data_IF_455079850796
#
_entry.id   IF_455079850796
#
_cell.length_a   1.000
_cell.length_b   1.000
_cell.length_c   1.000
_cell.angle_alpha   90.00
_cell.angle_beta   90.00
_cell.angle_gamma   90.00
#
_symmetry.space_group_name_H-M   'P 1'
#
loop_
_entity.id
_entity.type
_entity.pdbx_description
1 polymer ?
#
# COMPACT_ATOMS: atom_id res chain seq x y z
N UNK A 1 -11.03 4.89 4.26
CA UNK A 1 -10.31 4.72 3.53
C UNK A 1 -10.17 4.65 2.28
N UNK A 2 -11.25 4.64 1.56
CA UNK A 2 -11.42 5.59 0.00
C UNK A 2 -12.03 6.33 -0.20
N UNK A 3 -12.11 7.51 -0.62
CA UNK A 3 -12.66 8.62 -0.97
C UNK A 3 -12.79 8.36 -2.63
N UNK A 4 -14.14 8.98 -3.01
CA UNK A 4 -14.66 9.60 -4.47
C UNK A 4 -13.73 11.01 -4.72
N UNK A 5 -13.44 11.03 -6.42
CA UNK A 5 -13.11 12.38 -6.93
C UNK A 5 -14.27 13.46 -6.58
N UNK A 6 -15.60 13.14 -6.07
CA UNK A 6 -16.35 14.78 -5.93
C UNK A 6 -16.61 14.53 -4.43
N UNK A 7 -16.18 13.69 -3.69
CA UNK A 7 -15.39 14.26 -1.97
C UNK A 7 -14.15 15.03 -2.28
N UNK A 8 -13.28 14.22 -2.66
CA UNK A 8 -11.99 14.97 -3.16
C UNK A 8 -11.60 16.75 -3.36
N UNK A 9 -12.44 16.61 -4.73
CA UNK A 9 -12.94 18.11 -5.06
C UNK A 9 -13.35 18.85 -4.04
N UNK A 10 -14.67 18.69 -3.37
CA UNK A 10 -14.73 19.49 -2.23
C UNK A 10 -13.98 19.93 -0.73
N UNK A 11 -12.92 18.63 -1.21
CA UNK A 11 -12.26 19.14 0.01
C UNK A 11 -10.95 19.36 -0.04
N UNK A 12 -10.59 19.88 -1.44
CA UNK A 12 -9.11 20.95 -1.44
C UNK A 12 -8.60 21.76 -1.22
N UNK A 13 -10.16 22.49 -0.50
CA UNK A 13 -9.70 24.00 0.10
C UNK A 13 -9.76 24.11 1.62
N UNK A 14 -9.64 22.55 1.98
CA UNK A 14 -9.38 22.39 3.51
C UNK A 14 -8.13 22.15 3.73
N UNK A 15 -8.12 23.56 4.57
CA UNK A 15 -6.68 23.96 5.43
C UNK A 15 -5.63 22.43 6.62
N UNK A 16 -6.62 21.51 6.62
CA UNK A 16 -5.90 20.68 7.44
C UNK A 16 -6.07 19.44 6.16
N UNK A 17 -6.02 19.30 4.83
CA UNK A 17 -5.84 18.33 3.90
C UNK A 17 -4.67 18.38 3.21
N UNK A 18 -3.76 17.26 3.35
CA UNK A 18 -2.50 16.92 2.75
C UNK A 18 -2.73 15.95 1.50
N UNK A 19 -2.72 16.27 0.66
CA UNK A 19 -2.95 15.73 -0.73
C UNK A 19 -1.83 15.10 -1.19
N UNK A 20 -1.66 13.30 -1.67
CA UNK A 20 0.02 13.14 -1.96
C UNK A 20 -0.30 12.30 -3.26
N UNK A 21 0.40 12.44 -4.06
CA UNK A 21 0.97 12.31 -5.34
C UNK A 21 1.67 11.48 -5.13
N UNK A 22 1.57 9.67 -5.35
CA UNK A 22 2.53 8.80 -5.19
C UNK A 22 3.35 8.56 -6.25
N UNK A 23 2.87 8.71 -7.22
CA UNK A 23 3.35 8.81 -8.61
C UNK A 23 4.91 9.41 -9.19
N UNK A 24 6.14 9.18 -9.82
CA UNK A 24 7.11 9.28 -10.36
C UNK A 24 6.97 11.15 -10.50
N UNK A 25 7.71 11.59 -10.29
CA UNK A 25 8.32 12.96 -10.10
C UNK A 25 8.18 13.18 -11.75
N UNK A 26 8.38 12.53 -13.00
CA UNK A 26 8.19 13.07 -13.61
C UNK A 26 6.52 12.86 -14.24
N UNK A 27 5.66 11.89 -13.65
CA UNK A 27 4.22 12.11 -13.92
C UNK A 27 3.73 12.93 -13.65
N UNK A 28 4.36 13.54 -12.20
CA UNK A 28 4.02 14.45 -11.53
C UNK A 28 4.00 15.91 -12.20
N UNK A 29 5.00 16.31 -12.65
CA UNK A 29 5.33 17.21 -13.43
C UNK A 29 4.45 17.52 -14.60
N UNK A 30 4.45 16.27 -15.06
CA UNK A 30 3.40 16.70 -16.34
C UNK A 30 1.45 16.97 -16.28
N UNK A 31 0.84 16.55 -15.05
CA UNK A 31 0.05 16.92 -14.40
C UNK A 31 -0.63 16.25 -13.40
N UNK A 32 -0.92 17.07 -11.81
CA UNK A 32 -1.28 16.44 -11.18
C UNK A 32 -2.47 17.10 -10.20
N UNK A 33 -3.02 16.75 -9.26
CA UNK A 33 -4.20 17.26 -8.58
C UNK A 33 -4.19 18.52 -7.71
N UNK A 34 -4.38 19.68 -7.70
CA UNK A 34 -4.41 20.70 -7.39
C UNK A 34 -3.80 21.00 -5.67
N UNK A 35 -3.01 21.18 -5.23
CA UNK A 35 -2.56 21.33 -4.12
C UNK A 35 -1.27 19.52 -3.73
N UNK A 36 -1.74 18.94 -4.71
CA UNK A 36 -0.86 17.81 -4.71
C UNK A 36 0.48 18.14 -4.29
N UNK A 37 1.14 17.16 -3.03
CA UNK A 37 2.51 17.18 -3.35
C UNK A 37 3.06 15.93 -3.58
N UNK A 38 4.27 15.88 -4.24
CA UNK A 38 4.74 14.78 -4.77
C UNK A 38 5.67 14.25 -3.48
N UNK A 39 5.17 12.61 -3.43
CA UNK A 39 5.95 11.74 -2.86
C UNK A 39 5.89 10.35 -3.70
N UNK A 40 6.86 10.39 -4.32
CA UNK A 40 7.18 9.11 -5.32
C UNK A 40 7.87 7.62 -3.98
N UNK A 41 6.66 7.31 -3.62
CA UNK A 41 6.78 5.96 -3.11
C UNK A 41 7.51 4.86 -3.46
N UNK A 42 7.45 4.47 -4.40
CA UNK A 42 8.30 3.80 -5.34
C UNK A 42 9.82 3.44 -5.26
N UNK A 43 10.07 5.14 -4.84
CA UNK A 43 11.59 4.73 -4.58
C UNK A 43 12.31 4.33 -3.17
N UNK A 44 10.96 4.53 -1.69
CA UNK A 44 10.80 3.92 -0.75
C UNK A 44 11.04 2.35 -0.82
N UNK A 45 11.89 1.92 -1.25
CA UNK A 45 11.63 0.05 -1.42
C UNK A 45 12.51 -0.14 -0.09
N UNK A 46 11.94 -1.50 0.82
CA UNK A 46 12.15 -2.02 2.04
C UNK A 46 12.02 -3.18 1.80
N UNK A 47 13.51 -3.89 2.07
CA UNK A 47 13.40 -5.73 2.17
C UNK A 47 13.97 -6.15 3.55
N UNK A 48 14.14 -5.29 4.35
CA UNK A 48 15.05 -5.93 5.53
C UNK A 48 14.19 -5.86 6.68
N UNK A 49 13.74 -6.62 7.13
CA UNK A 49 12.64 -7.44 8.47
C UNK A 49 13.28 -7.89 9.69
N UNK A 50 14.85 -7.32 9.55
CA UNK A 50 15.30 -7.99 11.25
C UNK A 50 15.11 -6.62 11.87
N UNK A 51 14.71 -7.08 13.39
CA UNK A 51 15.20 -5.59 14.44
C UNK A 51 15.37 -4.33 13.74
N UNK A 52 17.35 -4.46 13.33
CA UNK A 52 17.62 -3.27 12.88
C UNK A 52 16.87 -2.92 12.19
N UNK A 53 16.65 -3.56 11.25
CA UNK A 53 15.98 -3.34 9.65
C UNK A 53 15.05 -2.62 10.02
N UNK A 54 13.71 -3.06 10.83
CA UNK A 54 12.63 -2.36 11.72
C UNK A 54 12.46 -1.08 11.78
N UNK A 55 13.57 -1.16 12.96
CA UNK A 55 13.43 0.43 13.57
C UNK A 55 14.29 1.62 12.67
N UNK A 56 15.21 0.98 11.60
CA UNK A 56 15.89 2.02 10.39
C UNK A 56 14.39 2.68 9.98
N UNK A 57 13.84 1.41 9.37
CA UNK A 57 12.20 1.79 8.35
C UNK A 57 11.29 3.02 8.81
N UNK A 58 11.62 2.52 10.41
CA UNK A 58 10.41 3.63 11.49
C UNK A 58 11.13 4.84 11.07
N UNK A 59 12.07 5.09 11.83
CA UNK A 59 12.88 6.43 11.25
C UNK A 59 13.27 7.00 10.01
N UNK A 60 13.27 6.22 9.15
CA UNK A 60 12.73 6.66 7.58
C UNK A 60 11.78 7.08 7.10
N UNK A 61 10.59 6.94 7.59
CA UNK A 61 9.23 6.95 7.23
C UNK A 61 8.56 8.06 8.22
N UNK A 62 9.02 8.60 9.30
CA UNK A 62 9.09 9.59 10.00
C UNK A 62 9.44 10.45 9.65
N UNK A 63 10.84 10.58 8.93
CA UNK A 63 11.56 11.45 7.74
C UNK A 63 10.54 11.82 7.04
N UNK A 64 10.34 11.06 5.79
CA UNK A 64 9.88 11.39 5.02
C UNK A 64 8.19 11.84 4.97
N UNK A 65 7.18 11.74 5.82
CA UNK A 65 6.12 11.93 6.59
C UNK A 65 5.90 13.68 6.75
N UNK A 66 7.55 13.59 7.61
CA UNK A 66 7.75 15.11 7.96
C UNK A 66 7.97 15.82 7.19
N UNK A 67 8.89 15.18 6.32
CA UNK A 67 9.15 16.29 4.90
C UNK A 67 8.22 16.93 3.81
N UNK A 68 7.25 16.08 3.65
CA UNK A 68 5.57 16.29 3.22
C UNK A 68 4.62 17.02 4.15
N UNK A 69 5.19 17.69 4.86
CA UNK A 69 4.18 18.22 5.93
C UNK A 69 3.14 17.80 6.59
N UNK A 70 3.53 16.41 7.06
CA UNK A 70 2.26 15.35 7.56
C UNK A 70 2.23 15.86 8.98
N UNK A 71 0.99 16.09 9.82
CA UNK A 71 1.45 15.93 11.73
C UNK A 71 -0.19 15.26 11.74
N UNK A 72 -0.09 14.97 13.01
CA UNK A 72 -1.37 14.62 13.84
C UNK A 72 -2.40 15.29 13.14
N UNK A 73 -2.97 15.45 13.42
CA UNK A 73 -4.31 16.43 13.08
C UNK A 73 -4.70 16.74 11.52
N UNK A 74 -3.52 16.21 10.66
CA UNK A 74 -3.42 16.22 9.28
C UNK A 74 -4.87 15.07 8.84
N UNK A 75 -5.70 15.35 7.68
CA UNK A 75 -6.08 14.26 6.61
C UNK A 75 -5.52 14.01 5.69
N UNK A 76 -4.98 13.11 5.38
CA UNK A 76 -4.25 12.40 4.57
C UNK A 76 -4.64 11.74 2.92
N UNK A 77 -5.05 12.55 2.18
CA UNK A 77 -5.09 11.31 0.55
C UNK A 77 -4.02 10.88 0.29
N UNK A 78 -3.73 10.08 -0.22
CA UNK A 78 -2.87 9.22 -1.41
C UNK A 78 -3.40 8.90 -2.68
N UNK A 79 -2.76 9.12 -3.48
CA UNK A 79 -3.63 9.08 -5.03
C UNK A 79 -2.56 8.21 -5.83
N UNK A 80 -2.38 7.36 -6.34
CA UNK A 80 -1.66 7.02 -8.06
C UNK A 80 -2.12 7.53 -9.00
N UNK A 81 -2.01 6.32 -10.42
CA UNK A 81 -2.73 6.36 -11.81
C UNK A 81 -4.24 5.98 -11.04
N UNK A 82 -4.63 4.50 -10.67
CA UNK A 82 -5.84 4.34 -10.29
C UNK A 82 -6.31 4.11 -9.11
N UNK A 83 -6.72 3.45 -8.44
CA UNK A 83 -7.06 2.49 -7.00
C UNK A 83 -5.68 1.65 -6.87
N UNK A 84 -4.75 2.37 -6.84
CA UNK A 84 -3.60 1.34 -7.28
C UNK A 84 -2.56 1.00 -5.96
N UNK A 85 -1.52 0.46 -6.36
CA UNK A 85 -0.44 0.06 -5.28
C UNK A 85 0.22 0.80 -4.56
N UNK A 86 0.37 1.83 -4.85
CA UNK A 86 1.13 2.69 -4.20
C UNK A 86 0.31 3.78 -3.51
N UNK A 87 -0.92 4.10 -4.29
CA UNK A 87 -1.81 4.78 -2.94
C UNK A 87 -2.07 3.45 -1.72
N UNK A 88 -1.72 2.90 -1.81
CA UNK A 88 -2.36 2.08 -0.95
C UNK A 88 -1.41 1.48 -0.16
N UNK A 89 0.13 1.65 -0.27
CA UNK A 89 1.11 1.83 -0.05
C UNK A 89 1.25 2.70 0.97
N UNK A 90 0.87 4.05 0.64
CA UNK A 90 1.21 5.44 1.60
C UNK A 90 0.01 4.93 2.57
N UNK A 91 -0.94 4.63 2.48
CA UNK A 91 -2.49 4.49 3.59
C UNK A 91 -1.65 3.30 4.54
N UNK A 92 -0.93 2.24 3.94
CA UNK A 92 -0.47 1.23 5.06
C UNK A 92 0.40 1.95 5.89
N UNK A 93 0.86 2.56 5.42
CA UNK A 93 2.53 2.99 5.72
C UNK A 93 2.02 4.67 7.26
N UNK A 94 0.64 5.17 6.98
CA UNK A 94 0.27 6.00 8.09
C UNK A 94 -0.52 5.22 9.00
N UNK A 95 -1.07 4.27 8.58
CA UNK A 95 -1.88 3.24 9.32
C UNK A 95 -1.06 2.64 10.81
N UNK A 96 0.05 2.54 9.71
CA UNK A 96 1.35 1.60 10.49
C UNK A 96 1.73 2.43 11.63
N UNK A 97 1.78 3.55 11.43
CA UNK A 97 2.41 4.76 12.53
C UNK A 97 1.52 5.18 13.46
N UNK A 98 0.04 4.53 13.27
CA UNK A 98 -1.40 5.12 14.22
C UNK A 98 -1.96 5.96 13.61
N UNK A 99 -1.66 6.47 12.13
CA UNK A 99 -2.43 8.03 11.84
C UNK A 99 -3.66 7.42 11.05
N UNK A 100 -4.33 7.52 11.42
CA UNK A 100 -5.75 6.55 11.39
C UNK A 100 -7.08 7.84 10.34
N UNK A 101 -6.44 8.92 10.00
CA UNK A 101 -7.00 9.83 9.43
C UNK A 101 -6.67 9.87 7.96
N UNK A 102 -6.77 8.62 7.44
CA UNK A 102 -6.05 8.77 6.39
C UNK A 102 -6.82 7.80 5.20
N UNK A 103 -6.62 8.65 3.71
CA UNK A 103 -7.79 7.74 2.31
C UNK A 103 -6.96 7.30 1.18
N UNK A 104 -6.88 6.94 0.42
CA UNK A 104 -6.87 6.94 -0.95
C UNK A 104 -7.63 7.49 -2.03
N UNK A 105 -7.12 8.08 -3.09
CA UNK A 105 -8.36 8.55 -3.95
C UNK A 105 -8.64 7.03 -5.00
N UNK A 106 -10.10 7.22 -4.95
CA UNK A 106 -10.86 5.80 -6.03
C UNK A 106 -11.00 5.89 -7.25
N UNK A 107 -10.40 5.46 -8.08
CA UNK A 107 -9.60 5.55 -9.34
C UNK A 107 -8.62 6.04 -9.45
N UNK A 108 -7.75 7.12 -8.50
CA UNK A 108 -6.67 7.79 -8.94
C UNK A 108 -6.80 8.86 -10.00
N UNK A 109 -5.43 9.30 -10.34
CA UNK A 109 -5.79 10.74 -11.08
C UNK A 109 -6.52 10.17 -12.72
N UNK A 110 -6.22 8.83 -12.93
CA UNK A 110 -6.82 8.52 -14.30
C UNK A 110 -8.24 8.88 -14.42
N UNK A 111 -9.61 8.40 -13.10
CA UNK A 111 -10.47 8.80 -13.39
C UNK A 111 -11.07 9.76 -12.87
N UNK A 112 -9.95 10.60 -12.47
CA UNK A 112 -9.94 12.23 -11.92
C UNK A 112 -10.06 13.09 -13.64
N UNK A 113 -9.16 12.64 -14.58
CA UNK A 113 -8.68 12.91 -15.90
C UNK A 113 -9.80 12.79 -16.73
N UNK A 114 -10.65 11.49 -16.50
CA UNK A 114 -11.63 10.47 -17.52
C UNK A 114 -12.88 11.29 -17.19
N UNK A 115 -13.10 12.09 -16.04
CA UNK A 115 -14.24 12.98 -15.47
C UNK A 115 -14.40 14.69 -15.88
N UNK A 116 -13.10 14.90 -16.09
CA UNK A 116 -12.88 15.90 -17.31
C UNK A 116 -12.32 17.49 -16.36
N UNK A 117 -12.16 16.79 -14.66
CA UNK A 117 -11.14 17.49 -14.00
C UNK A 117 -9.86 18.27 -14.05
N UNK A 118 -9.77 19.19 -13.53
CA UNK A 118 -8.46 20.20 -13.82
C UNK A 118 -7.32 19.60 -13.23
N UNK A 119 -6.32 19.56 -13.73
CA UNK A 119 -5.18 19.30 -13.45
C UNK A 119 -3.79 20.91 -13.24
N UNK A 120 -3.41 20.58 -12.42
CA UNK A 120 -2.32 21.56 -12.31
C UNK A 120 -0.97 21.08 -12.47
N UNK A 121 0.24 21.68 -13.05
CA UNK A 121 1.41 21.53 -13.45
C UNK A 121 2.36 22.78 -12.72
N UNK A 122 1.95 23.54 -11.49
CA UNK A 122 2.65 24.18 -10.73
C UNK A 122 2.67 23.41 -9.28
N UNK A 123 4.05 22.92 -9.27
CA UNK A 123 4.90 21.97 -7.99
C UNK A 123 3.61 23.15 -6.43
N UNK A 124 3.36 22.06 -5.25
CA UNK A 124 2.67 23.03 -4.38
C UNK A 124 3.89 23.12 -3.47
N UNK A 125 3.56 23.59 -2.68
CA UNK A 125 4.71 24.58 -1.63
C UNK A 125 4.49 23.91 -0.34
N UNK A 126 4.67 22.37 -0.20
CA UNK A 126 4.15 22.38 1.34
C UNK A 126 5.43 22.38 2.16
N UNK A 127 5.15 23.18 3.52
CA UNK A 127 6.24 23.41 4.35
C UNK A 127 6.79 21.59 4.98
N UNK A 128 7.63 21.70 5.68
CA UNK A 128 8.39 20.43 6.06
C UNK A 128 7.49 20.62 7.55
N UNK A 129 7.01 19.86 8.26
CA UNK A 129 6.74 19.52 9.67
C UNK A 129 7.40 18.67 10.85
N UNK A 130 7.03 18.66 12.04
CA UNK A 130 7.48 17.08 12.62
C UNK A 130 6.29 15.81 12.90
N UNK A 131 6.54 14.74 12.20
CA UNK A 131 5.67 14.15 12.60
C UNK A 131 5.98 13.09 13.02
N UNK A 132 5.60 12.70 13.99
CA UNK A 132 5.77 11.15 14.95
C UNK A 132 4.18 10.25 15.21
N UNK A 133 4.92 9.24 14.56
CA UNK A 133 4.24 7.83 14.70
C UNK A 133 4.08 6.74 15.78
N UNK A 134 3.62 5.94 16.06
CA UNK A 134 3.62 4.65 16.86
C UNK A 134 3.52 3.81 16.02
N UNK A 135 4.61 2.84 15.75
CA UNK A 135 4.16 1.74 15.08
C UNK A 135 3.14 0.74 15.66
N UNK A 136 2.58 0.46 14.80
CA UNK A 136 1.77 -0.80 15.05
C UNK A 136 1.77 -2.41 14.28
N UNK A 137 2.50 -2.75 15.89
CA UNK A 137 3.05 -4.13 15.24
C UNK A 137 1.65 -5.51 14.41
N UNK A 138 0.51 -5.13 14.81
CA UNK A 138 -0.73 -5.46 14.60
C UNK A 138 -0.84 -5.52 13.39
N UNK A 139 -0.63 -4.82 11.93
CA UNK A 139 -0.40 -5.13 10.40
C UNK A 139 0.79 -5.39 9.95
N UNK A 140 1.48 -5.50 10.42
CA UNK A 140 3.13 -5.43 9.72
C UNK A 140 3.64 -7.08 10.25
N UNK A 141 4.25 -7.91 9.30
CA UNK A 141 4.70 -8.99 9.35
C UNK A 141 6.32 -8.44 8.62
N UNK A 142 7.11 -9.47 9.52
CA UNK A 142 8.52 -9.82 9.26
C UNK A 142 8.58 -11.19 8.63
N UNK A 143 9.63 -11.86 8.27
CA UNK A 143 10.16 -12.71 8.01
C UNK A 143 10.09 -13.88 8.73
N UNK A 144 10.32 -13.69 9.80
CA UNK A 144 10.88 -14.65 10.86
C UNK A 144 8.98 -15.12 11.81
N UNK A 145 8.25 -14.07 11.31
CA UNK A 145 6.88 -13.74 12.45
C UNK A 145 6.10 -15.36 11.24
N UNK A 146 6.74 -14.78 9.76
CA UNK A 146 5.80 -15.29 8.67
C UNK A 146 6.61 -17.07 8.70
N UNK A 147 7.35 -17.15 8.78
CA UNK A 147 8.30 -18.84 9.54
C UNK A 147 7.57 -19.36 10.55
N UNK A 148 7.62 -18.48 11.16
CA UNK A 148 6.97 -19.63 12.53
C UNK A 148 5.49 -19.66 12.70
N UNK A 149 4.94 -19.02 11.46
CA UNK A 149 2.90 -19.49 11.71
C UNK A 149 2.87 -20.13 10.28
N UNK A 150 3.68 -20.54 9.29
CA UNK A 150 3.45 -20.86 8.15
C UNK A 150 1.89 -21.68 7.94
N UNK A 151 1.60 -23.10 9.05
CA UNK A 151 0.59 -23.52 9.53
C UNK A 151 -0.55 -22.92 10.15
N UNK A 152 -0.09 -21.70 10.31
CA UNK A 152 -1.19 -21.49 11.49
C UNK A 152 -1.81 -19.92 10.94
N UNK A 153 -1.46 -19.45 10.14
CA UNK A 153 -2.21 -18.63 8.82
C UNK A 153 -2.05 -18.57 7.57
N UNK A 154 -3.54 -17.66 7.38
CA UNK A 154 -3.31 -17.91 6.14
C UNK A 154 -2.54 -16.81 4.97
N UNK A 155 -1.82 -17.11 4.39
CA UNK A 155 -0.72 -16.61 3.50
C UNK A 155 -1.16 -16.34 1.91
N UNK A 156 -1.60 -15.25 1.69
CA UNK A 156 -1.55 -14.45 0.39
C UNK A 156 -0.69 -14.02 -0.43
N UNK A 157 -0.42 -14.57 -1.88
CA UNK A 157 0.51 -14.34 -2.55
C UNK A 157 -0.20 -13.62 -3.98
N UNK A 158 0.03 -12.13 -3.72
CA UNK A 158 -0.40 -11.46 -4.19
C UNK A 158 0.11 -10.98 -5.63
N UNK A 159 1.11 -11.60 -6.11
CA UNK A 159 1.54 -11.46 -7.27
C UNK A 159 0.72 -12.08 -8.62
N UNK A 160 1.36 -12.02 -9.69
CA UNK A 160 1.02 -12.58 -10.77
C UNK A 160 1.24 -14.03 -10.50
N UNK A 161 0.11 -14.91 -11.34
CA UNK A 161 0.62 -16.57 -11.29
C UNK A 161 2.28 -16.87 -11.64
N UNK A 162 2.32 -16.11 -12.60
CA UNK A 162 3.98 -16.90 -13.38
C UNK A 162 5.02 -16.51 -12.34
N UNK A 163 4.69 -14.85 -11.61
CA UNK A 163 5.28 -15.07 -10.33
C UNK A 163 5.75 -16.33 -8.86
N UNK A 164 4.32 -16.32 -8.84
CA UNK A 164 3.93 -17.55 -7.90
C UNK A 164 4.26 -18.85 -8.10
N UNK A 165 4.12 -19.46 -9.78
CA UNK A 165 4.49 -20.93 -10.06
C UNK A 165 6.02 -20.50 -10.27
N UNK A 166 6.48 -19.72 -9.99
CA UNK A 166 8.27 -19.46 -10.28
C UNK A 166 8.33 -18.93 -11.82
N UNK A 167 7.53 -19.45 -13.03
CA UNK A 167 8.03 -18.72 -14.15
C UNK A 167 8.76 -17.51 -14.36
N UNK A 168 7.97 -16.24 -13.40
CA UNK A 168 9.22 -14.99 -13.51
C UNK A 168 9.29 -14.89 -12.03
N UNK A 169 11.31 -15.03 -12.63
CA UNK A 169 11.68 -14.65 -11.28
C UNK A 169 12.68 -13.68 -11.02
N UNK A 170 12.36 -12.90 -9.77
CA UNK A 170 12.38 -11.38 -9.22
C UNK A 170 12.98 -11.28 -7.64
N UNK A 171 13.65 -12.88 -7.69
CA UNK A 171 14.80 -12.68 -6.78
C UNK A 171 15.53 -13.95 -7.11
N UNK A 172 16.72 -14.11 -6.26
CA UNK A 172 17.54 -15.44 -6.19
C UNK A 172 16.94 -16.51 -6.32
N UNK A 173 15.65 -16.46 -6.02
CA UNK A 173 14.71 -17.80 -6.27
C UNK A 173 13.33 -17.73 -7.05
N UNK A 174 12.51 -18.39 -7.88
CA UNK A 174 11.24 -18.74 -8.22
C UNK A 174 10.58 -19.25 -6.88
N UNK A 175 9.17 -19.10 -7.34
CA UNK A 175 8.15 -20.19 -6.72
C UNK A 175 7.64 -19.07 -5.46
N UNK A 176 7.18 -19.58 -4.68
CA UNK A 176 6.09 -18.95 -3.37
C UNK A 176 6.63 -19.55 -1.61
N UNK A 177 5.78 -18.86 -1.51
CA UNK A 177 6.12 -19.06 0.61
C UNK A 177 5.24 -20.76 0.67
N UNK A 178 5.69 -21.08 0.73
CA UNK A 178 5.08 -22.45 1.71
C UNK A 178 3.68 -22.16 1.83
N UNK A 179 2.27 -22.78 1.73
CA UNK A 179 1.03 -22.94 1.97
C UNK A 179 0.66 -21.56 1.48
N UNK A 180 1.38 -20.79 0.82
CA UNK A 180 0.52 -19.66 0.33
C UNK A 180 -0.26 -19.66 -0.66
N UNK A 181 -1.49 -19.26 -0.76
CA UNK A 181 -2.58 -18.96 -1.75
C UNK A 181 -2.45 -17.88 -3.08
N UNK A 182 -2.50 -18.17 -4.12
CA UNK A 182 -2.37 -17.15 -4.70
C UNK A 182 -3.58 -16.35 -5.20
N UNK A 183 -3.88 -14.88 -5.41
CA UNK A 183 -4.56 -14.04 -5.33
C UNK A 183 -4.09 -12.84 -5.98
N UNK A 184 -3.88 -12.65 -7.24
CA UNK A 184 -3.40 -11.26 -8.02
C UNK A 184 -4.09 -10.24 -7.40
N UNK A 185 -3.51 -9.27 -6.79
CA UNK A 185 -3.97 -8.22 -6.51
C UNK A 185 -4.88 -7.19 -7.72
N UNK A 186 -4.48 -7.89 -9.09
CA UNK A 186 -4.99 -6.78 -10.38
C UNK A 186 -6.85 -7.73 -9.95
N UNK A 187 -7.11 -8.68 -9.47
CA UNK A 187 -8.35 -8.83 -9.49
C UNK A 187 -9.05 -7.86 -8.54
N UNK A 188 -8.76 -7.32 -7.63
CA UNK A 188 -9.19 -6.11 -6.97
C UNK A 188 -9.62 -4.83 -8.03
N UNK A 189 -9.26 -4.46 -9.01
CA UNK A 189 -9.28 -3.72 -9.44
C UNK A 189 -10.40 -3.24 -10.61
N UNK A 190 -11.13 -2.91 -10.66
CA UNK A 190 -12.22 -2.64 -12.37
C UNK A 190 -11.56 -1.68 -13.57
N UNK A 191 -12.11 -2.18 -14.69
CA UNK A 191 -11.40 -1.63 -15.59
C UNK A 191 -11.09 -0.14 -15.71
N UNK A 192 -11.97 0.80 -14.92
CA UNK A 192 -11.85 2.02 -14.39
C UNK A 192 -10.79 2.40 -14.06
N UNK A 193 -10.21 1.83 -12.83
CA UNK A 193 -8.90 1.68 -12.34
C UNK A 193 -9.82 1.83 -10.99
N UNK A 194 -11.12 1.93 -10.47
CA UNK A 194 -11.52 1.68 -9.23
C UNK A 194 -11.46 0.27 -8.39
N UNK A 195 -11.52 0.40 -7.02
CA UNK A 195 -11.71 -1.00 -6.24
C UNK A 195 -12.97 -1.79 -6.89
N UNK A 196 -13.26 -2.93 -7.05
CA UNK A 196 -14.53 -3.81 -7.47
C UNK A 196 -15.05 -3.32 -5.89
N UNK A 197 -17.08 -3.71 -6.17
CA UNK A 197 -17.75 -3.91 -5.44
C UNK A 197 -17.30 -4.56 -4.31
N UNK A 198 -18.11 -4.30 -3.18
CA UNK A 198 -17.90 -5.36 -1.74
C UNK A 198 -18.60 -6.95 -2.90
N UNK A 199 -19.83 -7.27 -3.47
CA UNK A 199 -20.05 -8.32 -4.30
C UNK A 199 -18.89 -8.95 -4.65
N UNK A 200 -18.48 -8.68 -5.54
CA UNK A 200 -17.12 -8.94 -6.14
C UNK A 200 -16.18 -9.56 -5.44
N UNK A 201 -15.75 -8.93 -4.62
CA UNK A 201 -14.68 -8.99 -3.99
C UNK A 201 -15.06 -10.26 -3.01
N UNK A 202 -16.11 -10.26 -1.99
CA UNK A 202 -16.52 -11.11 -1.39
C UNK A 202 -16.46 -12.39 -1.90
N UNK A 203 -16.92 -12.78 -2.99
CA UNK A 203 -16.91 -14.17 -4.00
C UNK A 203 -14.48 -14.36 -4.05
N UNK A 204 -13.95 -13.27 -4.50
CA UNK A 204 -13.04 -13.54 -4.52
C UNK A 204 -11.87 -14.05 -3.21
N UNK A 205 -12.70 -13.33 -2.12
CA UNK A 205 -11.98 -13.65 -0.74
C UNK A 205 -12.65 -14.35 -0.02
N UNK A 206 -12.77 -15.63 -0.47
CA UNK A 206 -13.55 -16.67 0.85
C UNK A 206 -13.53 -16.77 2.01
N UNK A 207 -12.65 -16.30 2.53
CA UNK A 207 -11.82 -16.47 3.50
C UNK A 207 -13.02 -15.82 5.05
N UNK A 208 -12.94 -16.84 6.00
CA UNK A 208 -13.60 -16.28 7.39
C UNK A 208 -13.21 -15.43 7.87
N UNK A 209 -14.02 -14.11 8.43
CA UNK A 209 -13.51 -13.28 9.00
C UNK A 209 -12.84 -12.92 9.79
N UNK A 210 -12.20 -13.95 10.76
CA UNK A 210 -11.64 -13.86 11.82
C UNK A 210 -9.97 -14.29 11.95
N UNK A 211 -9.71 -15.04 10.32
CA UNK A 211 -8.57 -15.61 10.00
C UNK A 211 -8.02 -14.81 10.31
N UNK A 212 -6.78 -14.88 10.60
CA UNK A 212 -5.38 -13.82 10.29
C UNK A 212 -4.80 -14.27 9.11
N UNK A 213 -4.66 -13.19 8.29
CA UNK A 213 -3.96 -12.82 7.31
C UNK A 213 -3.07 -12.51 6.95
N UNK A 214 -1.45 -13.00 6.09
CA UNK A 214 -0.68 -11.97 5.86
C UNK A 214 -0.61 -12.18 4.56
N UNK A 215 -0.49 -10.62 3.82
CA UNK A 215 -0.24 -10.34 2.39
C UNK A 215 1.32 -10.25 2.34
N UNK A 216 1.71 -11.05 1.43
CA UNK A 216 2.58 -10.26 0.68
C UNK A 216 2.58 -10.19 -1.34
N UNK A 217 3.91 -9.46 -1.78
CA UNK A 217 4.25 -9.30 -3.10
C UNK A 217 5.47 -9.77 -3.40
N UNK A 218 6.32 -8.83 -4.08
CA UNK A 218 7.95 -8.70 -4.21
C UNK A 218 7.93 -7.79 -3.34
N UNK A 219 7.87 -6.80 -3.15
CA UNK A 219 8.30 -5.60 -2.21
C UNK A 219 6.99 -5.06 -1.26
N UNK A 220 5.79 -5.91 -0.78
CA UNK A 220 4.41 -4.55 -0.04
C UNK A 220 3.70 -3.77 -0.78
N UNK A 221 3.76 -3.65 -2.21
CA UNK A 221 3.07 -2.46 -3.11
C UNK A 221 1.73 -3.07 -2.94
N UNK A 222 1.90 -4.18 -3.68
CA UNK A 222 0.54 -4.99 -4.05
C UNK A 222 -0.14 -5.52 -2.82
N UNK A 223 0.57 -6.11 -1.79
CA UNK A 223 0.33 -6.41 -0.90
C UNK A 223 -0.45 -5.30 0.12
N UNK A 224 -0.11 -4.15 0.47
CA UNK A 224 -1.00 -2.91 1.01
C UNK A 224 -2.33 -2.95 0.13
N UNK A 225 -1.97 -3.03 -0.77
CA UNK A 225 -3.62 -2.89 -1.71
C UNK A 225 -4.47 -3.88 -1.31
N UNK A 226 -4.31 -4.93 -1.46
CA UNK A 226 -4.96 -6.20 -0.65
C UNK A 226 -5.41 -6.00 0.81
N UNK A 227 -3.98 -5.91 1.51
CA UNK A 227 -4.54 -5.15 2.83
C UNK A 227 -5.52 -4.31 2.83
N UNK A 228 -5.86 -3.43 1.98
CA UNK A 228 -6.84 -2.10 1.99
C UNK A 228 -8.55 -2.56 1.56
N UNK A 229 -8.36 -3.11 0.88
CA UNK A 229 -9.65 -4.08 0.38
C UNK A 229 -10.02 -4.92 1.73
N UNK A 230 -8.83 -6.14 2.14
CA UNK A 230 -9.57 -6.60 2.77
C UNK A 230 -9.72 -5.99 4.33
N UNK A 231 -9.24 -4.93 4.28
CA UNK A 231 -9.77 -4.14 6.08
C UNK A 231 -11.44 -3.67 5.36
N UNK A 232 -11.36 -3.07 4.01
CA UNK A 232 -12.91 -2.70 3.87
C UNK A 232 -13.94 -3.36 3.18
N UNK A 233 -13.49 -5.01 3.25
CA UNK A 233 -14.68 -5.86 3.70
C UNK A 233 -14.28 -6.38 4.98
N UNK A 234 -14.37 -5.91 6.25
CA UNK A 234 -14.52 -5.96 7.44
C UNK A 234 -13.53 -7.49 7.93
N UNK A 235 -12.36 -7.54 7.52
CA UNK A 235 -11.49 -8.39 8.17
C UNK A 235 -10.63 -7.60 9.20
N UNK A 236 -10.16 -8.58 10.29
CA UNK A 236 -9.79 -7.73 11.63
C UNK A 236 -8.55 -7.68 11.53
N UNK A 237 -7.87 -8.98 11.35
CA UNK A 237 -6.52 -9.45 11.51
C UNK A 237 -6.09 -9.71 10.18
N UNK A 238 -5.43 -8.61 9.51
CA UNK A 238 -4.64 -8.69 8.15
C UNK A 238 -3.18 -7.71 8.48
N UNK A 239 -2.09 -8.84 7.99
CA UNK A 239 -0.87 -8.28 7.96
C UNK A 239 -0.34 -8.14 6.39
N UNK A 240 0.59 -6.97 6.32
CA UNK A 240 1.56 -6.83 5.55
C UNK A 240 2.92 -7.61 5.33
N UNK A 241 3.41 -8.36 5.01
CA UNK A 241 4.47 -8.84 5.61
C UNK A 241 5.52 -7.75 4.37
N UNK A 242 6.03 -6.79 5.26
CA UNK A 242 6.66 -5.62 4.77
C UNK A 242 8.02 -6.61 3.50
N UNK A 243 8.89 -7.07 4.09
CA UNK A 243 9.68 -7.48 3.44
C UNK A 243 9.81 -8.53 1.62
N UNK A 244 8.09 -9.12 1.57
CA UNK A 244 8.06 -9.74 0.99
C UNK A 244 8.92 -11.08 0.33
N UNK A 245 8.46 -11.16 -1.13
CA UNK A 245 9.55 -12.44 -1.71
C UNK A 245 10.78 -11.37 -1.87
N UNK A 246 10.71 -10.57 -1.92
CA UNK A 246 11.88 -9.61 -2.02
C UNK A 246 13.00 -9.93 -1.01
N UNK A 247 12.59 -10.50 0.05
CA UNK A 247 13.51 -11.00 1.40
C UNK A 247 13.41 -12.03 1.12
N UNK A 248 12.22 -12.64 1.09
CA UNK A 248 12.08 -14.11 1.36
C UNK A 248 12.97 -15.07 0.10
N UNK A 249 12.98 -15.04 -1.34
CA UNK A 249 13.24 -15.14 -2.14
C UNK A 249 15.38 -14.92 -2.13
N UNK A 250 15.40 -14.59 -1.50
CA UNK A 250 16.55 -13.50 -1.47
C UNK A 250 17.12 -14.64 -0.16
N UNK A 251 16.74 -14.98 0.88
CA UNK A 251 16.93 -15.50 1.85
C UNK A 251 17.14 -17.59 1.44
N UNK A 252 18.35 -17.74 1.35
CA UNK A 252 18.01 -19.13 0.61
C UNK A 252 18.35 -20.09 1.61
N UNK A 253 18.40 -19.63 3.10
CA UNK A 253 18.10 -20.74 4.15
C UNK A 253 16.02 -21.13 4.58
N UNK A 254 15.17 -20.27 4.02
CA UNK A 254 14.07 -20.12 4.34
C UNK A 254 13.56 -21.32 2.86
N UNK A 255 12.38 -21.85 3.68
CA UNK A 255 11.56 -22.47 2.68
C UNK A 255 11.35 -21.85 1.62
N UNK A 256 11.10 -22.72 -0.05
CA UNK A 256 10.04 -22.07 -1.34
C UNK A 256 9.47 -23.45 -1.97
N UNK A 257 8.01 -23.37 -2.20
CA UNK A 257 7.33 -24.03 -2.92
C UNK A 257 7.36 -23.30 -4.53
#
# INVERSE_FOLDING_TARGET
MLITTSELEKALDNPILILIDTRSFQEYSQGHILNAVNLDLFSFHWIDTSKEGILSFNRQLEKIFSFVGITEEKKVIFYDNVSGMLAARGVWLLEYLSHTNVSMLDGGITKWKTEGRVLNTTPSNNKPANFSGTPNPKILAGFQYVLDNLNNITILDVRSKEEFSGNLVRAARGGHIPTAINIDYAENLSQDGTIKNDEHLSKLYQIPKETEIVTYCQGAYRAANTFAVLKKLGFSNVKVYLGSWGEWGNRLELPVE
#
